data_IF_574010448193
#
_entry.id   IF_574010448193
#
_cell.length_a   1.000
_cell.length_b   1.000
_cell.length_c   1.000
_cell.angle_alpha   90.00
_cell.angle_beta   90.00
_cell.angle_gamma   90.00
#
_symmetry.space_group_name_H-M   'P 1'
#
loop_
_entity.id
_entity.type
_entity.pdbx_description
1 polymer ?
#
# COMPACT_ATOMS: atom_id res chain seq x y z
N UNK A 1 -7.56 -6.40 19.97
CA UNK A 1 -8.72 -6.17 19.03
C UNK A 1 -8.57 -4.67 18.83
N UNK A 2 -8.57 -3.85 19.16
CA UNK A 2 -8.58 -2.67 18.97
C UNK A 2 -7.04 -1.61 18.38
N UNK A 3 -6.10 -2.82 19.14
CA UNK A 3 -4.80 -2.10 18.10
C UNK A 3 -4.56 -2.53 16.66
N UNK A 4 -4.91 -3.79 16.07
CA UNK A 4 -5.00 -5.05 15.28
C UNK A 4 -5.84 -3.84 14.24
N UNK A 5 -6.77 -2.71 14.88
CA UNK A 5 -7.92 -2.32 13.92
C UNK A 5 -6.90 -0.94 13.33
N UNK A 6 -6.30 0.09 14.63
CA UNK A 6 -5.95 1.16 14.45
C UNK A 6 -4.56 0.55 13.43
N UNK A 7 -3.93 -0.51 13.33
CA UNK A 7 -2.33 -0.83 13.13
C UNK A 7 -2.79 -0.91 11.51
N UNK A 8 -3.77 -1.46 11.43
CA UNK A 8 -4.42 -2.59 9.76
C UNK A 8 -4.73 -1.18 9.16
N UNK A 9 -5.45 -0.03 10.31
CA UNK A 9 -5.78 1.54 9.47
C UNK A 9 -4.22 2.43 8.76
N UNK A 10 -3.45 2.40 10.05
CA UNK A 10 -2.16 2.97 10.07
C UNK A 10 -1.71 2.44 8.59
N UNK A 11 -1.23 1.15 8.49
CA UNK A 11 -0.60 0.17 7.77
C UNK A 11 -1.00 0.49 6.44
N UNK A 12 -2.61 -0.22 6.04
CA UNK A 12 -2.96 0.16 4.67
C UNK A 12 -2.90 2.05 4.03
N UNK A 13 -3.24 2.70 5.28
CA UNK A 13 -3.58 4.10 4.69
C UNK A 13 -1.93 4.28 4.42
N UNK A 14 -0.89 3.71 4.64
CA UNK A 14 0.73 4.46 4.49
C UNK A 14 0.83 4.25 3.21
N UNK A 15 0.66 2.77 2.86
CA UNK A 15 0.59 1.97 1.44
C UNK A 15 -0.02 2.89 0.04
N UNK A 16 -0.75 3.88 0.80
CA UNK A 16 -1.95 4.46 -0.13
C UNK A 16 -2.08 5.54 -0.49
N UNK A 17 -1.18 6.48 -0.11
CA UNK A 17 -0.89 8.02 -0.02
C UNK A 17 -0.85 7.67 -1.29
N UNK A 18 0.55 7.02 -2.25
CA UNK A 18 0.79 7.29 -3.54
C UNK A 18 -0.07 6.64 -4.31
N UNK A 19 -0.96 6.02 -4.01
CA UNK A 19 -2.44 5.41 -4.57
C UNK A 19 -3.32 6.32 -5.02
N UNK A 20 -3.57 7.40 -3.97
CA UNK A 20 -4.37 8.60 -3.89
C UNK A 20 -3.84 9.37 -5.28
N UNK A 21 -2.75 9.92 -5.34
CA UNK A 21 -2.23 10.43 -6.03
C UNK A 21 -2.51 9.98 -7.87
N UNK A 22 -2.38 9.02 -7.64
CA UNK A 22 -2.57 8.39 -8.86
C UNK A 22 -4.23 8.16 -9.81
N UNK A 23 -5.04 7.80 -8.26
CA UNK A 23 -6.14 7.55 -8.44
C UNK A 23 -7.07 9.20 -8.55
N UNK A 24 -6.24 10.27 -8.24
CA UNK A 24 -6.52 11.76 -8.49
C UNK A 24 -6.28 11.97 -9.90
N UNK A 25 -5.54 11.52 -10.68
CA UNK A 25 -4.73 11.60 -11.68
C UNK A 25 -5.74 11.17 -12.95
N UNK A 26 -6.05 9.43 -12.62
CA UNK A 26 -6.65 8.71 -13.34
C UNK A 26 -8.44 9.39 -13.12
N UNK A 27 -9.12 9.65 -12.16
CA UNK A 27 -10.15 10.30 -12.09
C UNK A 27 -10.38 11.77 -12.70
N UNK A 28 -9.07 12.96 -13.04
CA UNK A 28 -8.90 13.96 -13.59
C UNK A 28 -8.83 13.70 -15.06
N UNK A 29 -8.05 12.37 -15.22
CA UNK A 29 -8.34 12.08 -17.06
C UNK A 29 -9.08 11.83 -17.69
N UNK A 30 -9.78 10.60 -17.48
CA UNK A 30 -11.33 9.70 -17.67
C UNK A 30 -12.59 10.35 -16.69
N UNK A 31 -12.90 11.23 -17.11
CA UNK A 31 -14.30 11.68 -16.64
C UNK A 31 -15.28 11.12 -17.41
N UNK A 32 -16.50 10.77 -16.31
CA UNK A 32 -17.87 10.06 -16.64
C UNK A 32 -18.18 8.82 -15.51
N UNK A 33 -19.40 8.48 -15.94
CA UNK A 33 -19.87 7.50 -15.07
C UNK A 33 -19.09 6.23 -15.30
N UNK A 34 -19.13 5.46 -16.67
CA UNK A 34 -18.43 4.56 -16.89
C UNK A 34 -16.77 4.46 -16.74
N UNK A 35 -16.19 5.19 -17.01
CA UNK A 35 -14.40 5.27 -16.62
C UNK A 35 -14.49 5.44 -15.18
N UNK A 36 -15.43 6.03 -14.22
CA UNK A 36 -15.47 5.77 -12.72
C UNK A 36 -15.76 4.54 -12.13
N UNK A 37 -17.15 3.54 -12.48
CA UNK A 37 -16.91 2.54 -12.37
C UNK A 37 -15.22 1.66 -12.59
N UNK A 38 -14.77 1.60 -13.90
CA UNK A 38 -14.19 1.19 -13.82
C UNK A 38 -12.57 1.13 -13.59
N UNK A 39 -12.54 2.36 -12.89
CA UNK A 39 -11.78 3.03 -12.07
C UNK A 39 -11.71 1.93 -10.57
N UNK A 40 -12.85 2.32 -10.42
CA UNK A 40 -12.99 1.40 -9.31
C UNK A 40 -13.05 -0.25 -9.28
N UNK A 41 -13.63 -0.73 -10.25
CA UNK A 41 -13.58 -1.92 -10.29
C UNK A 41 -11.66 -2.46 -10.23
N UNK A 42 -11.17 -1.74 -11.10
CA UNK A 42 -9.77 -1.58 -11.14
C UNK A 42 -8.92 -2.21 -10.10
N UNK A 43 -8.86 -0.60 -9.26
CA UNK A 43 -8.29 -0.41 -7.91
C UNK A 43 -8.52 -1.56 -6.97
N UNK A 44 -9.89 -1.96 -6.70
CA UNK A 44 -10.64 -3.37 -5.86
C UNK A 44 -9.70 -4.65 -6.62
N UNK A 45 -9.46 -5.32 -7.87
CA UNK A 45 -8.99 -5.84 -8.34
C UNK A 45 -7.28 -6.11 -8.19
N UNK A 46 -6.53 -4.79 -8.28
CA UNK A 46 -5.22 -4.07 -8.19
C UNK A 46 -4.59 -4.74 -6.37
N UNK A 47 -5.73 -4.02 -5.71
CA UNK A 47 -5.41 -4.41 -4.12
C UNK A 47 -5.80 -5.51 -3.61
N UNK A 48 -7.25 -6.20 -3.77
CA UNK A 48 -7.22 -7.49 -3.55
C UNK A 48 -6.31 -8.29 -4.07
N UNK A 49 -5.56 -8.03 -5.59
CA UNK A 49 -4.27 -8.90 -5.83
C UNK A 49 -3.40 -8.83 -4.98
N UNK A 50 -2.58 -7.73 -4.37
CA UNK A 50 -1.16 -7.37 -3.44
C UNK A 50 -2.07 -7.99 -2.33
N UNK A 51 -2.91 -7.94 -2.32
CA UNK A 51 -3.51 -8.79 -0.66
C UNK A 51 -3.22 -10.36 -0.54
N UNK A 52 -3.49 -10.48 -1.83
CA UNK A 52 -3.49 -12.27 -1.98
C UNK A 52 -1.90 -12.89 -2.28
N UNK A 53 -1.42 -11.81 -2.87
CA UNK A 53 -0.30 -12.44 -3.22
C UNK A 53 0.65 -12.12 -1.78
N UNK A 54 0.22 -11.17 -0.58
CA UNK A 54 0.78 -10.69 0.29
C UNK A 54 0.37 -11.92 1.44
N UNK A 55 -0.53 -12.36 1.07
CA UNK A 55 -1.05 -13.56 2.45
C UNK A 55 -0.29 -14.93 1.66
N UNK A 56 -0.54 -14.69 0.44
CA UNK A 56 0.40 -16.30 0.05
C UNK A 56 1.78 -16.22 0.21
N UNK A 57 2.52 -15.00 0.49
CA UNK A 57 4.34 -15.35 1.20
C UNK A 57 3.41 -15.63 2.38
N UNK A 58 2.82 -14.37 3.10
CA UNK A 58 2.75 -15.14 4.97
C UNK A 58 2.25 -16.39 4.68
N UNK A 59 1.26 -17.00 4.39
CA UNK A 59 1.26 -18.82 4.39
C UNK A 59 2.70 -19.42 4.47
N UNK A 60 3.28 -19.03 2.93
CA UNK A 60 4.53 -19.74 2.98
C UNK A 60 5.54 -19.76 3.79
N UNK A 61 5.91 -18.43 4.75
CA UNK A 61 6.73 -17.81 5.85
C UNK A 61 5.96 -18.24 6.77
N UNK A 62 4.56 -18.55 7.36
CA UNK A 62 4.33 -19.34 8.49
C UNK A 62 4.98 -21.14 8.91
N UNK A 63 5.97 -21.73 7.69
CA UNK A 63 6.57 -22.74 7.84
C UNK A 63 8.08 -22.32 8.43
N UNK A 64 8.51 -20.94 8.49
CA UNK A 64 9.65 -21.06 9.12
C UNK A 64 9.35 -21.18 10.46
N UNK A 65 10.85 -21.99 10.59
CA UNK A 65 10.72 -22.48 12.53
C UNK A 65 10.88 -22.06 13.44
N UNK A 66 11.75 -20.43 13.34
CA UNK A 66 12.38 -19.42 14.15
C UNK A 66 11.94 -18.10 13.77
N UNK A 67 10.63 -17.99 15.20
CA UNK A 67 10.39 -16.37 15.41
C UNK A 67 11.16 -15.19 15.24
N UNK A 68 12.48 -15.39 15.70
CA UNK A 68 13.34 -14.61 15.20
C UNK A 68 13.64 -13.94 14.19
N UNK A 69 13.43 -14.98 13.24
CA UNK A 69 13.53 -14.55 11.32
C UNK A 69 13.02 -14.21 11.10
N UNK A 70 11.70 -13.78 11.43
CA UNK A 70 10.40 -12.97 11.37
C UNK A 70 10.40 -11.45 11.19
N UNK A 71 11.25 -11.23 12.05
CA UNK A 71 11.67 -9.96 12.81
C UNK A 71 12.64 -9.25 11.47
N UNK A 72 13.11 -10.12 11.10
CA UNK A 72 14.39 -9.04 9.77
C UNK A 72 13.48 -9.12 8.51
N UNK A 73 12.07 -9.64 8.86
CA UNK A 73 11.20 -9.05 7.55
C UNK A 73 10.95 -7.32 7.94
N UNK A 74 11.20 -6.81 9.30
CA UNK A 74 11.12 -5.44 9.43
C UNK A 74 12.27 -4.40 9.11
N UNK A 75 13.21 -5.54 8.40
CA UNK A 75 14.26 -4.50 7.79
C UNK A 75 13.85 -4.20 6.36
N UNK A 76 12.99 -4.76 5.97
CA UNK A 76 11.98 -4.45 4.52
C UNK A 76 11.03 -3.10 4.32
N UNK A 77 10.30 -2.76 5.53
CA UNK A 77 9.54 -1.43 5.38
C UNK A 77 11.03 -0.52 6.10
N UNK A 78 11.64 -1.15 7.05
CA UNK A 78 12.79 0.12 6.92
C UNK A 78 13.76 0.50 5.77
N UNK A 79 14.06 -0.24 4.94
CA UNK A 79 14.95 -0.10 3.80
C UNK A 79 13.98 0.87 2.87
N UNK A 80 12.59 0.36 2.58
CA UNK A 80 11.21 1.67 1.83
C UNK A 80 11.31 3.04 2.66
N UNK A 81 11.75 2.84 3.73
CA UNK A 81 11.46 4.01 4.81
C UNK A 81 12.84 4.93 4.21
N UNK A 82 13.87 4.77 4.07
CA UNK A 82 14.94 5.25 3.77
C UNK A 82 15.10 5.34 2.35
N UNK A 83 14.80 4.70 1.06
CA UNK A 83 14.01 4.71 0.11
C UNK A 83 14.03 6.38 -0.20
N UNK A 84 12.49 6.49 0.47
CA UNK A 84 11.94 7.59 0.59
C UNK A 84 12.07 9.06 0.88
N UNK A 85 13.13 9.29 1.74
CA UNK A 85 14.08 10.24 1.98
C UNK A 85 15.00 10.27 1.35
N UNK A 86 15.13 9.47 0.45
CA UNK A 86 16.36 9.49 -0.89
C UNK A 86 15.87 9.51 -2.39
N UNK A 87 14.37 9.67 -2.41
CA UNK A 87 13.87 9.56 -3.58
C UNK A 87 13.67 10.88 -3.52
N UNK A 88 13.91 11.48 -5.10
CA UNK A 88 13.42 12.43 -5.77
C UNK A 88 12.88 12.26 -6.99
N UNK A 89 11.85 11.06 -6.93
CA UNK A 89 11.63 10.30 -8.16
C UNK A 89 9.89 11.52 -8.19
N UNK A 90 8.97 11.70 -9.38
CA UNK A 90 8.13 11.99 -9.28
C UNK A 90 6.91 10.91 -9.97
N UNK A 91 6.60 9.62 -8.72
CA UNK A 91 5.84 8.62 -9.75
C UNK A 91 5.07 9.07 -9.97
N UNK A 92 4.08 9.92 -9.93
CA UNK A 92 2.78 10.71 -10.42
C UNK A 92 3.11 11.07 -11.90
N UNK A 93 4.08 11.56 -12.49
CA UNK A 93 4.68 11.91 -13.50
C UNK A 93 4.95 10.55 -14.60
N UNK A 94 5.43 9.59 -14.13
CA UNK A 94 5.81 8.46 -14.71
C UNK A 94 4.84 7.39 -15.13
N UNK A 95 3.78 7.71 -14.05
CA UNK A 95 2.67 6.94 -13.80
C UNK A 95 1.57 7.47 -15.27
N UNK A 96 1.87 8.97 -15.13
CA UNK A 96 0.82 9.37 -16.24
C UNK A 96 1.09 9.19 -17.80
N UNK A 97 2.54 8.93 -18.40
CA UNK A 97 3.27 8.65 -19.45
C UNK A 97 3.12 7.16 -19.84
N UNK A 98 2.91 6.43 -18.42
CA UNK A 98 2.60 5.15 -18.62
C UNK A 98 0.72 4.79 -19.41
N UNK A 99 0.35 6.03 -18.75
CA UNK A 99 -1.39 5.54 -18.66
C UNK A 99 -1.74 6.52 -20.19
N UNK A 100 -0.57 7.26 -20.47
CA UNK A 100 -1.25 7.48 -22.48
C UNK A 100 -0.36 6.84 -23.44
N UNK A 101 0.40 5.95 -23.11
CA UNK A 101 0.81 4.78 -23.70
C UNK A 101 -0.25 3.33 -23.89
N UNK A 102 -1.43 3.38 -22.78
CA UNK A 102 -2.52 2.92 -22.57
C UNK A 102 -3.80 2.81 -22.98
N UNK A 103 -3.97 3.86 -23.29
CA UNK A 103 -5.06 5.01 -24.21
C UNK A 103 -6.35 3.57 -24.71
N UNK A 104 -5.51 2.81 -25.34
CA UNK A 104 -6.34 2.05 -26.17
C UNK A 104 -6.99 0.67 -25.43
N UNK A 105 -6.16 0.02 -24.45
CA UNK A 105 -7.11 -0.73 -22.99
C UNK A 105 -7.39 -0.74 -22.63
N UNK A 106 -8.37 -2.13 -21.85
CA UNK A 106 -8.88 -1.79 -20.81
C UNK A 106 -8.75 -1.01 -19.72
N UNK A 107 -9.62 0.25 -19.35
CA UNK A 107 -9.03 1.00 -18.26
C UNK A 107 -9.18 0.13 -16.66
N UNK A 108 -10.14 -0.66 -16.65
CA UNK A 108 -10.05 -1.51 -15.63
C UNK A 108 -8.57 -2.08 -15.65
N UNK A 109 -8.06 -2.80 -16.64
CA UNK A 109 -6.90 -3.85 -16.24
C UNK A 109 -5.65 -2.62 -16.30
N UNK A 110 -5.53 -1.67 -16.69
CA UNK A 110 -4.68 -0.16 -16.71
C UNK A 110 -4.55 0.32 -14.91
N UNK A 111 -5.82 0.40 -14.27
CA UNK A 111 -5.71 0.56 -13.20
C UNK A 111 -5.54 -0.42 -12.11
N UNK A 112 -5.72 -1.63 -12.77
CA UNK A 112 -4.99 -2.41 -11.63
C UNK A 112 -3.55 -2.93 -12.16
N UNK A 113 -3.38 -2.94 -12.99
CA UNK A 113 -2.00 -3.03 -13.51
C UNK A 113 -1.01 -2.01 -12.90
N UNK A 114 -1.68 -0.59 -12.41
CA UNK A 114 -0.76 0.39 -12.36
C UNK A 114 -0.86 0.47 -10.51
N UNK A 115 -1.89 -0.09 -9.93
CA UNK A 115 -1.99 -0.20 -8.22
C UNK A 115 -0.95 -1.68 -8.31
N UNK A 116 -0.82 -2.28 -8.81
CA UNK A 116 0.16 -3.02 -8.64
C UNK A 116 1.72 -2.90 -9.28
N UNK A 117 1.59 -2.42 -10.02
CA UNK A 117 2.98 -1.93 -10.41
C UNK A 117 3.53 -0.62 -9.45
N UNK A 118 3.17 -0.02 -9.46
CA UNK A 118 3.40 1.27 -8.28
C UNK A 118 3.14 0.91 -6.84
N UNK A 119 2.51 0.24 -6.48
CA UNK A 119 2.69 0.04 -5.15
C UNK A 119 2.63 -1.68 -4.86
N UNK A 120 3.29 -2.78 -5.76
CA UNK A 120 3.58 -3.48 -5.48
C UNK A 120 4.58 -3.66 -4.16
N UNK A 121 5.83 -3.31 -4.40
CA UNK A 121 6.83 -3.79 -3.68
C UNK A 121 6.17 -3.75 -2.15
N UNK A 122 6.04 -1.95 -1.54
CA UNK A 122 5.65 -1.72 -0.57
C UNK A 122 4.53 -2.07 0.30
N UNK A 123 3.93 -2.78 -0.68
CA UNK A 123 2.19 -3.31 0.17
C UNK A 123 2.45 -4.92 0.50
N UNK A 124 3.49 -5.62 -0.36
CA UNK A 124 3.78 -6.84 -0.08
C UNK A 124 4.91 -6.75 0.90
N UNK A 125 5.79 -5.99 0.82
CA UNK A 125 7.28 -5.94 1.69
C UNK A 125 6.35 -5.35 3.34
N UNK A 126 5.19 -4.24 3.24
CA UNK A 126 4.69 -4.29 4.65
C UNK A 126 4.08 -5.21 5.35
N UNK A 127 3.00 -6.09 4.13
CA UNK A 127 1.74 -6.76 4.41
C UNK A 127 2.04 -8.19 5.12
N UNK A 128 3.06 -8.65 4.23
CA UNK A 128 3.68 -10.05 4.30
C UNK A 128 3.82 -9.93 5.84
N UNK A 129 5.04 -8.88 6.73
CA UNK A 129 5.75 -9.38 7.86
C UNK A 129 4.45 -8.94 8.94
N UNK A 130 3.22 -8.12 8.70
CA UNK A 130 2.41 -8.09 9.43
C UNK A 130 1.49 -9.35 9.31
N UNK A 131 0.61 -9.45 8.20
CA UNK A 131 0.08 -10.72 8.41
C UNK A 131 0.66 -11.90 9.15
N UNK A 132 1.87 -12.25 8.78
CA UNK A 132 2.81 -13.62 9.93
C UNK A 132 2.44 -13.45 11.06
N UNK A 133 2.42 -11.97 11.62
CA UNK A 133 2.32 -11.86 12.91
C UNK A 133 1.16 -11.60 13.82
N UNK A 134 0.18 -11.96 12.70
CA UNK A 134 -1.44 -12.45 13.47
C UNK A 134 -1.77 -13.60 13.57
N UNK A 135 -2.50 -13.85 14.73
CA UNK A 135 -3.55 -14.60 14.84
C UNK A 135 -4.77 -14.64 13.54
N UNK A 136 -5.31 -15.78 13.29
CA UNK A 136 -6.32 -15.91 12.38
C UNK A 136 -7.46 -14.92 12.55
N UNK A 137 -8.09 -14.77 13.78
CA UNK A 137 -8.94 -13.97 14.17
C UNK A 137 -8.39 -12.24 14.12
N UNK A 138 -7.63 -12.77 13.97
CA UNK A 138 -6.79 -10.86 13.87
C UNK A 138 -6.47 -10.53 12.58
N UNK A 139 -5.67 -11.13 11.40
CA UNK A 139 -6.07 -11.57 9.97
C UNK A 139 -7.40 -11.34 9.38
N UNK A 140 -8.73 -12.03 10.14
CA UNK A 140 -9.80 -11.35 9.32
C UNK A 140 -10.31 -10.27 9.75
N UNK A 141 -9.80 -9.52 10.88
CA UNK A 141 -10.32 -8.38 11.01
C UNK A 141 -9.62 -7.50 9.84
N UNK A 142 -8.15 -7.21 9.76
CA UNK A 142 -7.29 -6.99 9.00
C UNK A 142 -7.67 -6.88 7.40
N UNK A 143 -8.13 -7.86 7.05
CA UNK A 143 -8.97 -8.13 5.52
C UNK A 143 -10.02 -7.43 5.31
N UNK A 144 -10.74 -7.13 6.49
CA UNK A 144 -12.28 -6.64 6.24
C UNK A 144 -11.80 -4.86 6.21
N UNK A 145 -10.99 -4.45 7.49
CA UNK A 145 -10.72 -3.43 7.03
C UNK A 145 -10.09 -2.58 6.08
N UNK A 146 -9.08 -3.52 5.33
CA UNK A 146 -8.13 -3.26 4.04
C UNK A 146 -9.77 -3.02 3.33
N UNK A 147 -10.49 -3.95 2.96
CA UNK A 147 -11.62 -3.81 2.17
C UNK A 147 -12.02 -2.68 2.16
N UNK A 148 -12.49 -2.09 3.57
CA UNK A 148 -13.02 -0.65 3.79
C UNK A 148 -12.18 0.37 3.57
N UNK A 149 -11.28 0.68 3.25
CA UNK A 149 -10.21 0.86 3.22
C UNK A 149 -10.12 1.80 1.68
N UNK A 150 -9.85 0.16 0.94
CA UNK A 150 -10.34 0.23 -0.29
C UNK A 150 -10.82 1.34 -0.73
N UNK A 151 -12.21 1.45 -0.09
CA UNK A 151 -13.76 1.76 -0.71
C UNK A 151 -12.98 3.32 0.01
N UNK A 152 -12.39 3.78 0.82
CA UNK A 152 -12.45 4.95 1.13
C UNK A 152 -11.50 5.63 0.19
N UNK A 153 -9.82 5.35 -0.02
CA UNK A 153 -9.38 5.52 -0.95
C UNK A 153 -9.76 5.82 -2.43
N UNK A 154 -10.36 4.81 -2.76
CA UNK A 154 -11.08 5.31 -3.85
C UNK A 154 -11.90 6.31 -4.31
N UNK A 155 -13.08 6.14 -2.85
CA UNK A 155 -13.46 7.48 -2.82
C UNK A 155 -12.82 9.17 -2.70
N UNK A 156 -12.18 9.04 -1.62
CA UNK A 156 -11.21 10.08 -1.82
C UNK A 156 -10.83 10.61 -2.98
N UNK A 157 -9.82 9.84 -3.64
CA UNK A 157 -9.50 9.99 -4.79
C UNK A 157 -9.99 10.65 -6.07
N UNK A 158 -11.69 10.21 -5.94
CA UNK A 158 -12.90 10.89 -6.77
C UNK A 158 -13.14 11.94 -6.17
N UNK A 159 -13.35 12.47 -5.00
CA UNK A 159 -13.84 13.84 -4.64
C UNK A 159 -12.46 14.57 -4.51
N UNK A 160 -11.46 14.43 -4.26
CA UNK A 160 -9.93 15.07 -4.37
C UNK A 160 -9.29 15.48 -5.88
N UNK A 161 -9.64 14.54 -6.59
CA UNK A 161 -9.19 14.79 -8.25
C UNK A 161 -8.79 16.29 -8.77
N UNK A 162 -9.92 16.65 -8.45
CA UNK A 162 -10.11 18.50 -8.67
C UNK A 162 -9.45 19.48 -7.23
N UNK A 163 -8.66 18.86 -6.13
CA UNK A 163 -8.10 19.44 -5.54
C UNK A 163 -6.72 19.45 -5.87
N UNK A 164 -5.80 21.02 -6.42
CA UNK A 164 -4.36 21.33 -6.40
C UNK A 164 -3.92 21.10 -5.42
N UNK A 165 -4.76 21.90 -4.15
CA UNK A 165 -3.77 21.32 -2.88
C UNK A 165 -3.38 20.50 -2.29
N UNK A 166 -4.24 19.07 -2.44
CA UNK A 166 -4.07 17.70 -2.25
C UNK A 166 -2.87 17.13 -2.94
N UNK A 167 -2.94 17.73 -4.23
CA UNK A 167 -1.54 17.05 -5.33
C UNK A 167 -0.20 17.72 -4.54
N UNK A 168 -0.16 18.83 -4.25
CA UNK A 168 0.79 20.18 -3.58
C UNK A 168 1.54 19.44 -2.54
N UNK A 169 0.27 19.00 -1.47
CA UNK A 169 0.63 18.66 -0.04
C UNK A 169 1.59 17.26 -0.22
N UNK A 170 0.89 16.10 -1.11
CA UNK A 170 1.66 15.22 -1.20
C UNK A 170 2.62 14.80 -1.68
N UNK A 171 3.04 15.68 -2.95
CA UNK A 171 3.97 15.89 -3.38
C UNK A 171 5.50 16.34 -3.09
N UNK A 172 4.86 17.76 -1.61
CA UNK A 172 6.05 17.99 -0.74
C UNK A 172 5.79 17.22 0.45
N UNK A 173 5.06 16.68 0.64
CA UNK A 173 5.45 15.89 2.02
C UNK A 173 5.47 14.59 2.06
N UNK A 174 4.59 13.71 1.12
CA UNK A 174 4.10 12.85 1.06
C UNK A 174 5.52 11.45 1.51
N UNK A 175 6.48 11.75 0.47
CA UNK A 175 8.16 10.78 0.89
C UNK A 175 7.88 11.40 2.62
N UNK A 176 8.09 12.19 3.13
CA UNK A 176 8.48 11.86 4.32
C UNK A 176 7.52 11.55 5.40
N UNK A 177 6.42 11.94 5.27
CA UNK A 177 5.37 10.79 6.04
C UNK A 177 5.42 9.48 5.49
N UNK A 178 5.38 9.11 4.48
CA UNK A 178 6.03 7.26 4.32
C UNK A 178 7.34 7.13 4.89
N UNK A 179 8.17 7.89 4.96
CA UNK A 179 9.47 7.42 5.47
C UNK A 179 9.14 7.06 7.03
N UNK A 180 8.86 7.84 8.11
CA UNK A 180 8.20 7.94 9.09
C UNK A 180 7.89 6.66 9.41
N UNK A 181 6.63 6.44 9.16
CA UNK A 181 5.83 5.43 8.97
C UNK A 181 6.10 4.44 8.65
N UNK A 182 6.96 4.05 7.61
CA UNK A 182 7.78 2.65 7.16
C UNK A 182 8.86 2.41 8.39
N UNK A 183 9.74 3.08 8.45
CA UNK A 183 10.65 3.19 9.30
C UNK A 183 10.43 2.57 10.89
N UNK A 184 9.30 2.91 11.20
CA UNK A 184 8.59 2.57 12.80
C UNK A 184 7.81 1.38 12.52
N UNK A 185 7.04 1.35 11.34
CA UNK A 185 6.56 -0.27 11.05
C UNK A 185 7.71 -1.52 11.51
N UNK A 186 8.65 -0.68 10.77
CA UNK A 186 9.79 -1.70 10.80
C UNK A 186 10.52 -2.19 11.58
N UNK A 187 10.74 -1.06 12.75
CA UNK A 187 10.97 -1.05 14.13
C UNK A 187 10.42 -1.55 14.91
N UNK A 188 8.69 -1.75 14.97
CA UNK A 188 7.98 -1.99 15.62
C UNK A 188 7.91 -4.29 15.43
N UNK A 189 8.02 -4.12 13.69
CA UNK A 189 8.12 -5.70 13.97
C UNK A 189 9.08 -6.01 14.57
N UNK A 190 10.67 -5.82 14.18
CA UNK A 190 12.05 -6.08 14.43
C UNK A 190 11.85 -6.29 16.06
N UNK A 191 11.14 -5.38 17.07
CA UNK A 191 10.83 -5.49 18.14
C UNK A 191 9.61 -6.74 18.91
N UNK A 192 8.71 -6.58 18.32
CA UNK A 192 7.62 -7.71 18.76
C UNK A 192 8.03 -9.20 18.26
N UNK A 193 9.07 -9.15 16.92
CA UNK A 193 9.26 -10.36 16.77
C UNK A 193 10.69 -11.26 17.86
N UNK A 194 11.21 -10.38 18.74
CA UNK A 194 12.26 -10.82 20.03
C UNK A 194 13.56 -11.36 18.53
N UNK A 195 13.90 -10.36 17.72
CA UNK A 195 15.02 -10.64 16.85
C UNK A 195 15.90 -9.81 17.41
N UNK A 196 16.00 -8.58 18.12
CA UNK A 196 16.97 -8.05 18.84
C UNK A 196 17.52 -8.56 20.12
N UNK A 197 16.68 -9.39 20.99
CA UNK A 197 16.97 -10.12 22.12
C UNK A 197 17.42 -11.45 21.94
N UNK A 198 17.50 -12.42 20.71
CA UNK A 198 18.36 -13.05 20.23
C UNK A 198 19.74 -13.06 20.20
N UNK A 199 20.09 -11.63 19.25
CA UNK A 199 21.10 -11.81 18.99
C UNK A 199 22.07 -10.24 20.55
N UNK A 200 21.35 -10.29 21.50
CA UNK A 200 21.88 -9.52 22.61
C UNK A 200 21.71 -11.07 23.99
#
# INVERSE_FOLDING_TARGET
MLKTILTAIILYTSTALDLLVILMLLFSKYPGRNARRNIYIGQYIGSLCLIGISLFFAFVLHYVPQKWLLGLLGLIPIFFGIKYLLSDEDEAAEVNEKLDQRQNKSLVATVAITTIASCGADNIGLFVPYFVSLTFWQLLVTLVIFIICIYILVTLGEKSAHLSFVKVFLARYGNWIMALIYIGLGCLIIWESGTIQHFI
#
